data_IF_284860152411
#
_entry.id   IF_284860152411
#
_cell.length_a   1.000
_cell.length_b   1.000
_cell.length_c   1.000
_cell.angle_alpha   90.00
_cell.angle_beta   90.00
_cell.angle_gamma   90.00
#
_symmetry.space_group_name_H-M   'P 1'
#
loop_
_entity.id
_entity.type
_entity.pdbx_description
1 polymer ?
#
# COMPACT_ATOMS: atom_id res chain seq x y z
N UNK A 1 36.59 25.30 -26.86
CA UNK A 1 36.75 23.89 -26.77
C UNK A 1 35.82 23.37 -25.94
N UNK A 2 34.40 23.13 -26.37
CA UNK A 2 33.20 22.68 -25.61
C UNK A 2 33.27 21.06 -25.03
N UNK A 3 33.61 20.86 -24.33
CA UNK A 3 33.36 19.40 -23.78
C UNK A 3 31.43 19.70 -23.46
N UNK A 4 30.75 18.46 -24.53
CA UNK A 4 29.51 17.94 -24.14
C UNK A 4 29.51 16.93 -23.43
N UNK A 5 29.08 16.99 -22.21
CA UNK A 5 28.75 15.81 -21.16
C UNK A 5 27.62 15.03 -21.41
N UNK A 6 27.98 13.88 -22.02
CA UNK A 6 26.94 12.41 -21.99
C UNK A 6 26.53 12.28 -20.76
N UNK A 7 25.03 12.31 -20.56
CA UNK A 7 24.20 11.70 -20.00
C UNK A 7 23.73 10.41 -20.01
N UNK A 8 24.35 9.95 -18.96
CA UNK A 8 23.64 8.07 -19.04
C UNK A 8 22.90 8.33 -17.99
N UNK A 9 21.54 7.78 -19.07
CA UNK A 9 20.46 7.57 -17.92
C UNK A 9 20.37 5.97 -18.09
N UNK A 10 20.43 4.92 -16.74
CA UNK A 10 20.55 4.15 -16.68
C UNK A 10 18.94 4.29 -15.32
N UNK A 11 18.05 3.74 -16.18
CA UNK A 11 16.99 2.84 -15.27
C UNK A 11 15.97 2.10 -16.54
N UNK A 12 16.24 0.87 -16.32
CA UNK A 12 15.45 -0.13 -16.91
C UNK A 12 15.19 -1.44 -16.43
N UNK A 13 13.46 -1.47 -15.99
CA UNK A 13 13.04 -2.74 -15.22
C UNK A 13 13.70 -4.51 -16.05
N UNK A 14 13.56 -5.12 -15.20
CA UNK A 14 13.85 -6.45 -15.27
C UNK A 14 13.44 -7.13 -17.01
N UNK A 15 11.54 -6.73 -17.63
CA UNK A 15 11.19 -7.09 -18.51
C UNK A 15 12.02 -6.29 -19.70
N UNK A 16 12.76 -4.98 -19.44
CA UNK A 16 13.62 -4.55 -20.38
C UNK A 16 14.84 -4.74 -20.46
N UNK A 17 15.32 -5.26 -19.52
CA UNK A 17 16.89 -6.00 -19.98
C UNK A 17 16.83 -7.09 -20.72
N UNK A 18 15.90 -8.38 -20.69
CA UNK A 18 15.70 -9.41 -21.39
C UNK A 18 15.65 -9.19 -22.94
N UNK A 19 14.94 -7.71 -23.24
CA UNK A 19 14.63 -7.28 -24.49
C UNK A 19 16.42 -6.41 -25.10
N UNK A 20 16.60 -5.89 -23.93
CA UNK A 20 18.66 -5.18 -24.23
C UNK A 20 19.88 -6.55 -24.52
N UNK A 21 19.20 -7.67 -23.64
CA UNK A 21 19.94 -8.61 -23.49
C UNK A 21 19.61 -9.67 -25.46
N UNK A 22 19.01 -9.91 -26.01
CA UNK A 22 18.18 -9.71 -26.94
C UNK A 22 18.31 -8.98 -28.06
N UNK A 23 18.30 -8.06 -27.97
CA UNK A 23 19.00 -6.88 -28.99
C UNK A 23 20.50 -6.67 -29.36
N UNK A 24 21.29 -7.28 -28.64
CA UNK A 24 22.31 -6.87 -28.00
C UNK A 24 22.97 -8.67 -28.60
N UNK A 25 22.06 -9.33 -28.38
CA UNK A 25 22.52 -10.67 -29.01
C UNK A 25 22.32 -10.72 -30.70
N UNK A 26 21.50 -9.82 -31.07
CA UNK A 26 20.99 -9.88 -32.56
C UNK A 26 21.78 -8.84 -32.68
N UNK A 27 22.30 -7.95 -32.49
CA UNK A 27 23.48 -7.42 -32.62
C UNK A 27 24.77 -8.32 -33.10
N UNK A 28 24.94 -8.71 -32.38
CA UNK A 28 26.42 -10.10 -32.19
C UNK A 28 26.60 -11.09 -33.22
N UNK A 29 25.15 -11.41 -33.72
CA UNK A 29 25.42 -12.12 -35.09
C UNK A 29 25.35 -11.04 -36.35
N UNK A 30 26.26 -10.33 -36.49
CA UNK A 30 26.46 -9.72 -37.59
C UNK A 30 27.40 -10.18 -38.85
N UNK A 31 27.79 -12.16 -38.55
CA UNK A 31 28.25 -12.47 -39.63
C UNK A 31 27.78 -13.32 -40.65
N UNK A 32 26.52 -13.81 -39.80
CA UNK A 32 26.23 -14.55 -41.23
C UNK A 32 25.03 -14.18 -41.96
N UNK A 33 25.42 -14.21 -43.07
CA UNK A 33 24.41 -13.39 -44.27
C UNK A 33 23.08 -13.95 -44.73
N UNK A 34 22.07 -14.18 -43.56
CA UNK A 34 21.22 -15.07 -43.17
C UNK A 34 20.21 -13.64 -43.43
N UNK A 35 18.88 -14.02 -44.03
CA UNK A 35 17.84 -13.05 -44.11
C UNK A 35 17.51 -12.80 -42.70
N UNK A 36 17.72 -11.34 -42.30
CA UNK A 36 17.05 -10.61 -40.91
C UNK A 36 15.85 -10.39 -41.22
N UNK A 37 15.00 -10.21 -41.82
CA UNK A 37 13.42 -9.72 -42.20
C UNK A 37 12.47 -10.77 -41.08
N UNK A 38 12.89 -12.19 -41.28
CA UNK A 38 11.32 -12.79 -40.54
C UNK A 38 11.61 -12.25 -38.81
N UNK A 39 13.22 -12.43 -38.66
CA UNK A 39 13.64 -11.89 -37.22
C UNK A 39 12.92 -10.48 -36.15
N UNK A 40 13.21 -9.04 -36.97
CA UNK A 40 12.84 -8.32 -36.97
C UNK A 40 11.24 -7.85 -37.08
N UNK A 41 10.75 -8.40 -37.61
CA UNK A 41 8.77 -8.35 -37.78
C UNK A 41 8.59 -9.60 -36.72
N UNK A 42 9.19 -10.69 -36.27
CA UNK A 42 9.10 -11.55 -34.74
C UNK A 42 9.22 -10.70 -33.39
N UNK A 43 10.07 -9.58 -33.41
CA UNK A 43 10.39 -8.72 -32.55
C UNK A 43 9.45 -7.67 -32.33
N UNK A 44 8.96 -7.30 -33.31
CA UNK A 44 7.82 -6.07 -33.35
C UNK A 44 6.61 -6.43 -33.42
N UNK A 45 6.14 -8.23 -33.33
CA UNK A 45 5.36 -8.64 -32.98
C UNK A 45 4.99 -8.53 -31.15
N UNK A 46 6.15 -9.05 -30.73
CA UNK A 46 6.80 -9.18 -29.23
C UNK A 46 6.35 -8.02 -28.28
N UNK A 47 6.99 -6.93 -29.38
CA UNK A 47 6.70 -5.59 -28.86
C UNK A 47 5.57 -5.38 -28.35
N UNK A 48 4.41 -5.45 -29.43
CA UNK A 48 3.10 -4.95 -29.74
C UNK A 48 2.05 -6.00 -28.46
N UNK A 49 2.69 -7.08 -28.41
CA UNK A 49 1.88 -8.00 -27.69
C UNK A 49 2.04 -7.84 -26.06
N UNK A 50 3.59 -7.25 -25.76
CA UNK A 50 3.72 -6.57 -24.53
C UNK A 50 3.29 -5.33 -24.33
N UNK A 51 2.62 -4.35 -25.41
CA UNK A 51 2.55 -3.59 -25.54
C UNK A 51 0.83 -3.66 -24.66
N UNK A 52 0.55 -4.24 -25.52
CA UNK A 52 -1.14 -4.68 -25.54
C UNK A 52 -1.59 -5.10 -24.20
N UNK A 53 -0.56 -6.33 -23.62
CA UNK A 53 -0.89 -6.67 -22.49
C UNK A 53 -0.51 -5.61 -21.16
N UNK A 54 0.27 -4.75 -21.09
CA UNK A 54 0.51 -3.25 -20.39
C UNK A 54 -0.37 -2.55 -20.78
N UNK A 55 -1.16 -2.08 -21.87
CA UNK A 55 -2.34 -1.21 -21.66
C UNK A 55 -3.48 -1.97 -20.87
N UNK A 56 -3.61 -3.55 -21.37
CA UNK A 56 -4.70 -4.42 -20.73
C UNK A 56 -4.43 -4.58 -19.45
N UNK A 57 -3.28 -4.37 -18.78
CA UNK A 57 -2.92 -4.65 -16.96
C UNK A 57 -3.14 -3.17 -16.61
N UNK A 58 -3.02 -2.16 -17.46
CA UNK A 58 -3.54 -0.70 -17.18
C UNK A 58 -4.60 -0.33 -16.30
N UNK A 59 -5.80 -1.07 -16.99
CA UNK A 59 -6.85 -1.37 -16.27
C UNK A 59 -6.99 -2.50 -15.27
N UNK A 60 -6.76 -1.95 -14.17
CA UNK A 60 -6.32 -3.22 -13.04
C UNK A 60 -7.88 -3.54 -12.64
N UNK A 61 -8.01 -5.04 -12.86
CA UNK A 61 -9.76 -5.58 -12.99
C UNK A 61 -10.27 -5.13 -11.39
N UNK A 62 -9.66 -4.53 -10.67
CA UNK A 62 -9.88 -4.11 -9.34
C UNK A 62 -9.96 -3.35 -8.71
N UNK A 63 -10.08 -2.61 -9.93
CA UNK A 63 -10.35 -0.37 -9.92
C UNK A 63 -12.28 -0.45 -9.83
N UNK A 64 -12.58 -1.65 -10.59
CA UNK A 64 -14.03 -1.62 -10.52
C UNK A 64 -14.78 -3.06 -10.06
N UNK A 65 -14.14 -3.16 -9.01
CA UNK A 65 -14.58 -3.81 -8.22
C UNK A 65 -16.13 -3.69 -7.55
N UNK A 66 -17.29 -4.57 -7.31
CA UNK A 66 -18.48 -4.10 -6.60
C UNK A 66 -18.28 -5.06 -5.05
N UNK A 67 -19.52 -4.53 -4.70
CA UNK A 67 -20.03 -5.35 -3.84
C UNK A 67 -20.28 -7.02 -4.16
N UNK A 68 -21.24 -7.32 -5.17
CA UNK A 68 -21.44 -8.33 -6.26
C UNK A 68 -20.10 -9.08 -6.79
N UNK A 69 -19.44 -8.21 -6.72
CA UNK A 69 -17.99 -9.19 -7.41
C UNK A 69 -17.41 -9.97 -5.88
N UNK A 70 -17.27 -9.10 -4.95
CA UNK A 70 -16.93 -9.45 -3.42
C UNK A 70 -17.80 -11.28 -3.04
N UNK A 71 -19.21 -11.08 -3.54
CA UNK A 71 -20.46 -11.98 -3.17
C UNK A 71 -19.91 -13.13 -3.78
N UNK A 72 -19.66 -12.96 -5.31
CA UNK A 72 -19.18 -13.77 -6.03
C UNK A 72 -17.91 -14.85 -5.89
N UNK A 73 -17.09 -13.96 -5.32
CA UNK A 73 -15.71 -14.46 -4.09
C UNK A 73 -15.78 -15.06 -3.16
N UNK A 74 -17.19 -15.13 -3.10
CA UNK A 74 -17.32 -15.69 -1.51
C UNK A 74 -16.63 -15.16 -0.29
N UNK A 75 -16.55 -13.81 -0.74
CA UNK A 75 -16.47 -12.53 0.27
C UNK A 75 -17.54 -12.25 0.97
N UNK A 76 -18.20 -11.92 2.19
CA UNK A 76 -18.97 -11.80 2.53
C UNK A 76 -18.68 -10.39 3.92
N UNK A 77 -19.92 -9.50 4.05
CA UNK A 77 -19.43 -8.72 5.24
C UNK A 77 -19.66 -9.22 6.48
N UNK A 78 -18.63 -9.04 7.28
CA UNK A 78 -19.05 -9.55 8.58
C UNK A 78 -19.35 -8.16 9.70
N UNK A 79 -19.82 -8.70 10.75
CA UNK A 79 -19.95 -7.52 11.65
C UNK A 79 -19.21 -6.18 11.93
N UNK A 80 -19.48 -4.80 12.27
CA UNK A 80 -18.91 -3.80 12.60
C UNK A 80 -17.79 -3.94 13.29
N UNK A 81 -16.85 -3.19 12.78
CA UNK A 81 -15.91 -2.99 14.04
C UNK A 81 -15.84 -1.59 15.13
N UNK A 82 -15.81 -1.83 16.17
CA UNK A 82 -15.71 -1.02 17.12
C UNK A 82 -14.66 -0.49 18.18
N UNK A 83 -13.89 0.41 17.84
CA UNK A 83 -12.57 0.78 18.31
C UNK A 83 -13.17 0.83 20.06
N UNK A 84 -11.68 0.35 20.55
CA UNK A 84 -11.83 0.46 22.08
C UNK A 84 -11.47 1.90 22.45
N UNK A 85 -12.09 2.14 23.61
CA UNK A 85 -11.61 3.42 24.31
C UNK A 85 -10.42 3.44 25.11
N UNK A 86 -9.74 2.30 25.43
CA UNK A 86 -8.38 2.35 26.33
C UNK A 86 -7.63 1.21 25.33
N UNK A 87 -6.21 1.39 25.73
CA UNK A 87 -5.09 0.94 25.40
C UNK A 87 -4.09 1.21 24.14
N UNK A 88 -4.41 2.34 23.38
CA UNK A 88 -3.62 2.55 22.48
C UNK A 88 -2.50 3.11 23.69
N UNK A 89 -1.18 3.00 22.46
CA UNK A 89 -0.17 3.45 23.03
C UNK A 89 0.14 5.22 23.01
N UNK A 90 0.12 5.62 23.86
CA UNK A 90 -0.16 6.87 24.01
C UNK A 90 1.75 7.75 23.92
N UNK A 91 1.59 8.48 23.05
CA UNK A 91 2.88 8.74 22.84
C UNK A 91 3.88 9.57 23.73
N UNK A 92 4.91 9.12 24.39
CA UNK A 92 5.84 9.81 25.49
C UNK A 92 6.62 10.62 24.79
N UNK A 93 5.98 11.90 24.26
CA UNK A 93 7.43 12.43 23.38
C UNK A 93 8.35 12.80 23.92
N UNK A 94 9.32 12.37 23.48
CA UNK A 94 11.06 13.13 24.15
C UNK A 94 11.16 14.45 23.21
N UNK A 95 11.16 15.29 23.35
CA UNK A 95 12.00 16.60 23.16
C UNK A 95 13.37 16.27 22.06
N UNK A 96 12.91 16.68 20.78
CA UNK A 96 13.96 16.39 19.65
C UNK A 96 13.69 14.82 19.12
N UNK A 97 12.63 14.39 19.16
CA UNK A 97 12.19 12.81 17.96
C UNK A 97 12.01 13.62 16.79
N UNK A 98 12.29 13.12 15.55
CA UNK A 98 11.77 13.25 14.69
C UNK A 98 9.87 12.76 14.55
N UNK A 99 9.30 13.76 14.13
CA UNK A 99 7.88 13.87 13.77
C UNK A 99 7.22 13.68 14.89
N UNK A 100 7.16 14.45 16.27
CA UNK A 100 6.14 14.34 17.03
C UNK A 100 5.14 14.72 16.72
N UNK A 101 3.72 14.67 17.44
CA UNK A 101 2.36 14.65 17.21
C UNK A 101 2.40 16.44 16.59
N UNK A 102 2.97 17.23 17.55
CA UNK A 102 2.95 18.77 16.79
C UNK A 102 3.57 19.17 15.22
N UNK A 103 4.54 18.15 15.22
CA UNK A 103 5.17 17.96 13.68
C UNK A 103 4.22 17.87 13.08
N UNK A 104 3.87 16.81 13.13
CA UNK A 104 2.46 15.79 12.03
C UNK A 104 1.58 16.88 12.07
N UNK A 105 0.80 17.44 13.37
CA UNK A 105 -0.40 18.08 12.60
C UNK A 105 0.18 19.70 12.13
N UNK A 106 1.42 20.40 12.17
CA UNK A 106 1.97 21.47 11.26
C UNK A 106 2.18 20.63 9.56
N UNK A 107 2.51 19.55 9.79
CA UNK A 107 3.24 19.22 8.28
C UNK A 107 1.71 19.02 7.92
N UNK A 108 0.57 18.32 8.31
CA UNK A 108 -0.94 18.37 7.75
C UNK A 108 -1.46 19.52 7.44
N UNK A 109 -1.16 20.53 8.21
CA UNK A 109 -1.69 21.33 7.97
C UNK A 109 -0.51 22.69 6.84
N UNK A 110 0.23 22.16 6.75
CA UNK A 110 1.14 22.82 5.54
C UNK A 110 0.53 21.94 4.38
N UNK A 111 0.48 20.69 4.28
CA UNK A 111 0.06 20.20 2.60
C UNK A 111 -1.33 20.61 2.49
N UNK A 112 -2.31 20.84 3.74
CA UNK A 112 -3.64 21.55 3.43
C UNK A 112 -3.71 22.91 2.63
N UNK A 113 -3.22 23.79 3.24
CA UNK A 113 -2.89 24.90 2.69
C UNK A 113 -2.14 25.48 1.35
N UNK A 114 -1.09 24.06 1.29
CA UNK A 114 0.04 24.26 -0.13
C UNK A 114 -0.08 23.15 -1.22
N UNK A 115 -1.01 22.29 -1.44
CA UNK A 115 -0.99 21.28 -1.96
C UNK A 115 -2.64 21.12 -2.65
N UNK A 116 -2.78 21.25 -4.00
CA UNK A 116 -3.95 21.25 -4.30
C UNK A 116 -4.66 19.92 -4.42
N UNK A 117 -5.96 20.02 -3.27
CA UNK A 117 -7.00 19.01 -2.86
C UNK A 117 -6.99 17.87 -4.08
N UNK A 118 -7.55 18.41 -5.26
CA UNK A 118 -7.65 17.38 -6.28
C UNK A 118 -6.28 16.44 -7.03
N UNK A 119 -5.22 16.43 -5.99
CA UNK A 119 -4.13 16.16 -6.59
C UNK A 119 -3.88 14.65 -5.62
N UNK A 120 -4.28 13.48 -6.54
CA UNK A 120 -3.99 12.12 -5.44
C UNK A 120 -2.39 12.11 -5.15
N UNK A 121 -1.88 12.95 -5.36
CA UNK A 121 -0.28 13.65 -4.49
C UNK A 121 -0.31 13.84 -3.23
N UNK A 122 -1.69 14.56 -2.94
CA UNK A 122 -1.88 15.38 -1.66
C UNK A 122 -2.06 14.36 -0.85
N UNK A 123 -3.10 12.96 -0.94
CA UNK A 123 -3.54 11.70 -0.74
C UNK A 123 -2.36 11.21 -0.15
N UNK A 124 -1.48 10.81 -0.93
CA UNK A 124 0.00 10.12 -0.49
C UNK A 124 0.58 10.45 0.45
N UNK A 125 0.92 11.79 0.12
CA UNK A 125 1.83 12.64 1.46
C UNK A 125 1.34 12.48 2.35
N UNK A 126 0.28 12.91 2.51
CA UNK A 126 -0.68 12.39 4.21
C UNK A 126 -0.54 11.04 4.58
N UNK A 127 -0.60 10.18 3.70
CA UNK A 127 -0.42 8.80 4.36
C UNK A 127 0.63 8.48 4.86
N UNK A 128 2.07 9.33 3.62
CA UNK A 128 3.05 8.65 4.37
C UNK A 128 3.37 9.53 5.45
N UNK A 129 2.95 10.91 5.80
CA UNK A 129 3.43 11.52 7.26
C UNK A 129 2.57 10.67 8.25
N UNK A 130 1.72 10.04 8.34
CA UNK A 130 0.84 9.21 9.50
C UNK A 130 2.03 7.85 9.16
N UNK A 131 2.15 7.10 8.34
CA UNK A 131 3.08 5.66 8.47
C UNK A 131 4.50 6.75 8.88
N UNK A 132 5.40 7.40 8.78
CA UNK A 132 6.07 7.99 9.29
C UNK A 132 6.40 8.13 10.81
N UNK A 133 5.28 9.02 11.03
CA UNK A 133 4.39 9.06 12.58
C UNK A 133 4.73 7.49 13.41
N UNK A 134 3.39 6.74 12.96
CA UNK A 134 3.24 5.20 12.55
C UNK A 134 4.81 4.74 13.56
N UNK A 135 5.62 4.83 12.43
CA UNK A 135 6.92 4.72 12.61
C UNK A 135 7.80 4.53 14.33
N UNK A 136 7.98 6.00 14.50
CA UNK A 136 7.93 6.29 15.46
C UNK A 136 8.04 6.17 16.82
N UNK A 137 6.29 6.02 16.76
CA UNK A 137 5.57 5.61 17.66
C UNK A 137 5.94 4.09 18.04
N UNK A 138 6.30 3.01 16.97
CA UNK A 138 6.64 1.63 17.44
C UNK A 138 8.20 1.91 17.99
N UNK A 139 9.11 2.51 17.71
CA UNK A 139 10.36 2.69 17.99
C UNK A 139 10.69 3.11 19.45
N UNK A 140 9.35 4.32 19.83
CA UNK A 140 9.23 4.65 21.48
C UNK A 140 8.76 3.33 22.02
N UNK A 141 7.76 2.61 21.86
CA UNK A 141 6.85 1.42 22.34
C UNK A 141 7.94 0.37 22.88
N UNK A 142 9.03 -0.03 21.66
CA UNK A 142 9.96 -1.07 21.99
C UNK A 142 11.18 -0.19 22.39
N UNK A 143 11.76 0.83 22.46
CA UNK A 143 12.49 1.09 23.98
C UNK A 143 12.27 0.72 25.01
N UNK A 144 11.18 1.26 25.68
CA UNK A 144 10.24 1.19 26.45
C UNK A 144 10.22 -0.29 27.31
N UNK A 145 10.41 -1.07 26.42
CA UNK A 145 10.37 -2.72 26.18
C UNK A 145 11.12 -3.37 26.39
N UNK A 146 12.27 -2.48 25.94
CA UNK A 146 14.06 -2.79 26.15
C UNK A 146 14.56 -3.01 24.68
N UNK A 147 13.94 -3.15 23.95
CA UNK A 147 13.87 -3.55 22.30
C UNK A 147 14.89 -2.15 21.61
N UNK A 148 16.19 -2.48 21.71
CA UNK A 148 17.38 -1.33 20.96
C UNK A 148 17.77 -1.65 19.59
N UNK A 149 16.96 -2.67 18.87
CA UNK A 149 17.00 -2.50 17.49
C UNK A 149 16.09 -3.27 16.66
N UNK A 150 14.74 -2.21 16.64
CA UNK A 150 13.71 -2.34 15.79
C UNK A 150 13.62 -1.53 14.64
N UNK A 151 14.42 0.02 14.10
CA UNK A 151 14.42 0.65 12.84
C UNK A 151 15.13 -0.43 12.01
N UNK A 152 16.89 -1.10 12.12
CA UNK A 152 16.97 -2.17 11.11
C UNK A 152 16.41 -3.03 11.14
N UNK A 153 15.35 -3.58 11.30
CA UNK A 153 14.47 -4.58 11.68
C UNK A 153 13.30 -4.26 10.60
N UNK A 154 12.22 -3.57 11.17
CA UNK A 154 11.14 -3.17 10.46
C UNK A 154 11.22 -2.17 9.47
N UNK A 155 12.58 -1.76 9.09
CA UNK A 155 12.51 -0.32 7.88
C UNK A 155 14.23 -0.38 7.84
N UNK A 156 15.04 -1.29 7.53
CA UNK A 156 16.21 -1.96 6.63
C UNK A 156 16.63 -0.23 5.69
N UNK A 157 17.69 0.27 6.24
CA UNK A 157 18.09 1.66 6.04
C UNK A 157 18.22 1.93 4.24
N UNK A 158 17.02 1.92 4.09
CA UNK A 158 17.06 2.29 2.37
C UNK A 158 17.76 3.22 1.62
N UNK A 159 19.10 2.91 1.09
CA UNK A 159 19.51 3.90 0.04
C UNK A 159 19.17 4.80 -0.74
N UNK A 160 17.56 5.35 -0.49
CA UNK A 160 16.46 6.21 -1.01
C UNK A 160 16.11 7.58 0.29
N UNK A 161 16.55 6.92 1.69
CA UNK A 161 16.48 8.04 2.71
C UNK A 161 17.43 9.39 2.30
N UNK A 162 18.04 9.61 1.14
CA UNK A 162 18.89 10.71 0.89
C UNK A 162 18.08 11.01 -0.75
N UNK A 163 17.43 10.28 -1.92
CA UNK A 163 16.93 10.77 -2.79
C UNK A 163 15.52 11.00 -2.67
N UNK A 164 15.43 12.19 -3.07
CA UNK A 164 14.13 13.03 -3.21
C UNK A 164 12.98 11.95 -4.10
N UNK A 165 11.81 11.77 -4.10
CA UNK A 165 10.64 11.43 -4.38
C UNK A 165 11.03 11.43 -5.80
N UNK A 166 11.47 10.78 -6.86
CA UNK A 166 11.27 11.04 -8.18
C UNK A 166 10.07 9.94 -8.86
N UNK A 167 9.53 10.73 -9.56
CA UNK A 167 8.33 10.00 -10.45
C UNK A 167 7.67 8.46 -10.87
N UNK A 168 7.24 7.96 -10.04
CA UNK A 168 6.98 7.10 -10.92
C UNK A 168 5.30 7.29 -10.02
N UNK A 169 4.08 6.28 -11.17
CA UNK A 169 2.97 6.25 -10.71
C UNK A 169 2.91 5.02 -9.71
N UNK A 170 2.77 4.89 -8.53
CA UNK A 170 2.66 3.68 -7.55
C UNK A 170 3.86 2.64 -7.49
N UNK A 171 4.51 2.72 -6.10
CA UNK A 171 4.99 1.99 -5.60
C UNK A 171 5.99 2.39 -4.22
N UNK A 172 5.63 1.66 -2.67
CA UNK A 172 7.06 1.52 -2.18
C UNK A 172 6.87 -0.01 -1.75
N UNK A 173 8.12 -1.14 -1.57
CA UNK A 173 8.17 -2.38 -1.41
C UNK A 173 9.86 -1.90 -0.89
N UNK A 174 10.36 -2.28 0.24
CA UNK A 174 11.64 -2.22 0.47
C UNK A 174 12.39 -3.89 1.14
N UNK A 175 13.64 -3.87 0.91
CA UNK A 175 14.05 -5.49 1.13
C UNK A 175 15.58 -5.10 0.91
N UNK A 176 16.73 -5.77 1.58
CA UNK A 176 17.17 -6.60 1.17
C UNK A 176 17.80 -6.92 3.01
N UNK A 177 17.14 -8.46 3.50
CA UNK A 177 18.35 -9.99 3.40
C UNK A 177 19.62 -9.30 3.96
N UNK A 178 20.15 -10.17 5.29
CA UNK A 178 19.99 -11.49 6.06
C UNK A 178 20.01 -11.19 7.76
N UNK A 179 18.82 -12.33 7.65
CA UNK A 179 18.16 -12.50 9.30
C UNK A 179 17.94 -11.21 9.87
N UNK A 180 16.30 -11.00 9.73
CA UNK A 180 15.76 -10.23 11.03
C UNK A 180 14.41 -10.20 10.27
N UNK A 181 12.97 -9.92 11.31
CA UNK A 181 11.44 -10.02 11.13
C UNK A 181 11.27 -8.59 10.39
N UNK A 182 10.65 -8.55 9.08
CA UNK A 182 10.63 -7.56 8.40
C UNK A 182 8.66 -6.89 8.12
N UNK A 183 8.38 -5.72 8.41
CA UNK A 183 7.42 -4.95 7.82
C UNK A 183 7.49 -4.37 6.57
N UNK A 184 5.54 -5.03 6.20
CA UNK A 184 5.54 -4.28 5.28
C UNK A 184 4.33 -3.91 5.05
N UNK A 185 4.47 -2.56 4.60
CA UNK A 185 3.19 -1.66 4.41
C UNK A 185 3.31 -1.34 2.36
N UNK A 186 1.96 -2.33 2.15
CA UNK A 186 1.51 -2.65 1.01
C UNK A 186 0.57 -1.25 0.19
N UNK A 187 1.53 -0.27 -0.42
CA UNK A 187 0.33 0.67 -1.11
C UNK A 187 -0.05 -0.43 -2.20
N UNK A 188 -1.32 -0.16 -1.96
CA UNK A 188 -2.25 -0.11 -3.59
C UNK A 188 -2.85 1.11 -4.07
N UNK A 189 -2.61 1.20 -5.31
CA UNK A 189 -3.55 2.54 -5.95
C UNK A 189 -4.90 1.82 -6.89
N UNK A 190 -6.00 2.84 -6.67
CA UNK A 190 -6.77 2.21 -7.87
C UNK A 190 -6.21 2.82 -9.20
N UNK A 191 -6.18 2.49 -10.20
CA UNK A 191 -6.65 3.14 -11.31
C UNK A 191 -7.86 3.62 -12.59
N UNK A 192 -8.51 3.98 -12.75
CA UNK A 192 -9.80 4.84 -13.80
C UNK A 192 -8.96 4.22 -15.25
N UNK A 193 -10.11 3.08 -15.03
CA UNK A 193 -9.48 2.50 -16.81
C UNK A 193 -10.70 1.39 -17.06
N UNK A 194 -11.24 1.06 -18.10
CA UNK A 194 -12.46 0.66 -18.84
C UNK A 194 -11.87 -0.85 -18.80
N UNK A 195 -13.37 -1.28 -18.71
CA UNK A 195 -13.77 -2.94 -18.18
C UNK A 195 -13.21 -4.31 -18.87
N UNK A 196 -11.92 -4.90 -18.80
CA UNK A 196 -11.82 -6.18 -19.05
C UNK A 196 -12.07 -7.23 -17.43
N UNK A 197 -12.89 -8.37 -17.94
CA UNK A 197 -13.60 -9.33 -17.21
C UNK A 197 -12.55 -10.44 -17.41
N UNK A 198 -11.51 -10.86 -16.05
CA UNK A 198 -10.80 -11.56 -16.31
C UNK A 198 -11.02 -12.41 -14.74
N UNK A 199 -10.56 -13.68 -14.85
CA UNK A 199 -10.95 -14.45 -13.36
C UNK A 199 -9.98 -14.15 -12.56
N UNK A 200 -10.31 -13.98 -10.95
CA UNK A 200 -9.30 -14.17 -9.81
C UNK A 200 -8.15 -14.31 -9.91
N UNK A 201 -8.40 -15.79 -10.27
CA UNK A 201 -7.17 -16.52 -10.63
C UNK A 201 -5.60 -16.30 -11.38
N UNK A 202 -6.15 -15.01 -12.10
CA UNK A 202 -5.08 -14.54 -12.93
C UNK A 202 -4.36 -13.69 -12.71
N UNK A 203 -5.13 -13.38 -11.00
CA UNK A 203 -4.36 -11.52 -10.38
C UNK A 203 -2.99 -12.85 -9.29
N UNK A 204 -3.11 -14.13 -8.92
CA UNK A 204 -2.41 -14.96 -8.29
C UNK A 204 -0.80 -15.00 -9.12
N UNK A 205 -1.19 -14.27 -10.03
CA UNK A 205 -0.14 -14.40 -10.88
C UNK A 205 0.89 -13.78 -11.11
N UNK A 206 0.41 -12.51 -10.31
CA UNK A 206 1.21 -11.04 -10.55
C UNK A 206 2.36 -11.71 -10.42
N UNK A 207 3.90 -11.07 -10.54
CA UNK A 207 5.10 -11.22 -10.61
C UNK A 207 5.87 -11.10 -9.64
N UNK A 208 5.08 -9.80 -8.95
CA UNK A 208 5.41 -8.80 -7.91
C UNK A 208 4.74 -9.14 -6.61
N UNK A 209 3.79 -9.77 -6.40
CA UNK A 209 3.18 -10.79 -4.85
C UNK A 209 4.54 -11.51 -4.69
N UNK A 210 4.77 -12.72 -5.56
CA UNK A 210 5.93 -13.48 -5.50
C UNK A 210 7.40 -13.22 -4.96
N UNK A 211 7.47 -11.95 -4.53
CA UNK A 211 8.74 -11.19 -4.22
C UNK A 211 8.17 -10.93 -2.71
N UNK A 212 6.73 -11.38 -2.01
CA UNK A 212 6.42 -11.40 -1.07
C UNK A 212 6.78 -12.44 -0.13
N UNK A 213 6.80 -14.09 -0.79
CA UNK A 213 6.98 -15.33 -0.52
C UNK A 213 8.19 -15.05 0.60
N UNK A 214 8.06 -15.52 1.93
CA UNK A 214 9.01 -15.57 2.81
C UNK A 214 9.61 -14.91 3.88
N UNK A 215 8.99 -13.38 3.40
CA UNK A 215 8.41 -12.66 4.78
C UNK A 215 7.35 -12.86 5.93
N UNK A 216 7.63 -13.97 6.51
CA UNK A 216 6.35 -14.35 7.24
C UNK A 216 5.66 -13.50 8.41
N UNK A 217 6.02 -12.11 8.67
CA UNK A 217 6.20 -11.79 10.27
C UNK A 217 5.43 -10.22 10.11
N UNK A 218 4.85 -9.74 9.21
CA UNK A 218 3.70 -8.65 9.67
C UNK A 218 3.62 -8.19 8.17
N UNK A 219 2.00 -8.42 8.00
CA UNK A 219 1.58 -7.74 6.61
C UNK A 219 -0.22 -6.50 7.19
N UNK A 220 0.42 -5.37 6.26
CA UNK A 220 -0.52 -4.29 6.77
C UNK A 220 -0.59 -3.79 5.60
N UNK A 221 -1.99 -3.68 5.12
CA UNK A 221 -2.13 -3.05 4.05
C UNK A 221 -3.21 -1.47 4.02
N UNK A 222 -2.54 -0.42 2.75
CA UNK A 222 -3.24 0.57 2.75
C UNK A 222 -3.52 0.93 1.64
N UNK A 223 -5.00 1.09 1.19
CA UNK A 223 -5.00 1.11 -0.27
C UNK A 223 -5.80 2.80 0.04
N UNK A 224 -4.92 3.62 -0.55
CA UNK A 224 -5.76 4.48 -1.40
C UNK A 224 -7.14 4.94 -2.44
N UNK A 225 -7.79 5.82 -1.72
CA UNK A 225 -9.38 6.03 -2.38
C UNK A 225 -8.37 7.43 -2.95
N UNK A 226 -9.07 7.01 -4.27
CA UNK A 226 -8.56 8.24 -5.85
C UNK A 226 -9.09 9.44 -5.64
N UNK A 227 -8.91 10.48 -5.08
CA UNK A 227 -9.28 11.75 -4.52
C UNK A 227 -9.47 12.20 -3.40
N UNK A 228 -9.67 13.60 -2.87
CA UNK A 228 -10.06 13.98 -1.60
C UNK A 228 -11.68 13.94 -1.33
N UNK A 229 -12.31 13.81 -2.10
CA UNK A 229 -13.84 13.90 -2.39
C UNK A 229 -14.11 12.74 -2.41
N UNK A 230 -13.45 11.45 -2.41
CA UNK A 230 -13.85 10.21 -3.00
C UNK A 230 -14.76 9.58 -1.41
N UNK A 231 -16.25 9.06 -1.62
CA UNK A 231 -16.79 8.36 -0.32
C UNK A 231 -16.06 6.92 -0.08
N UNK A 232 -15.33 6.76 0.85
CA UNK A 232 -14.82 5.93 1.56
C UNK A 232 -15.01 3.97 0.62
N UNK A 233 -16.48 4.15 1.29
CA UNK A 233 -17.57 2.97 1.02
C UNK A 233 -17.58 2.74 -0.23
N UNK A 234 -17.41 3.53 -1.75
CA UNK A 234 -17.08 3.08 -2.88
C UNK A 234 -16.29 2.56 -3.10
N UNK A 235 -14.85 2.60 -2.39
CA UNK A 235 -13.79 2.04 -2.68
C UNK A 235 -13.25 0.40 -1.79
N UNK A 236 -14.41 0.37 -1.15
CA UNK A 236 -14.41 -1.03 0.17
C UNK A 236 -14.34 -2.56 -0.40
N UNK A 237 -14.93 -2.37 -2.01
CA UNK A 237 -15.04 -3.53 -2.70
C UNK A 237 -13.69 -4.17 -3.29
N UNK A 238 -13.11 -2.96 -3.77
CA UNK A 238 -11.46 -2.92 -4.45
C UNK A 238 -10.74 -3.46 -3.38
N UNK A 239 -10.68 -2.28 -2.33
CA UNK A 239 -9.70 -2.60 -1.24
C UNK A 239 -9.45 -4.12 -0.59
N UNK A 240 -10.87 -4.43 -0.48
CA UNK A 240 -10.89 -5.86 -0.01
C UNK A 240 -10.29 -6.96 -0.78
N UNK A 241 -10.95 -6.87 -2.31
CA UNK A 241 -10.74 -7.75 -3.37
C UNK A 241 -8.78 -7.83 -3.26
N UNK A 242 -8.40 -6.49 -3.30
CA UNK A 242 -6.55 -5.99 -2.69
C UNK A 242 -6.30 -7.26 -2.02
N UNK A 243 -6.94 -6.91 -1.00
CA UNK A 243 -6.28 -7.56 0.77
C UNK A 243 -6.61 -8.95 0.87
N UNK A 244 -7.78 -9.52 0.04
CA UNK A 244 -8.15 -10.85 -0.32
C UNK A 244 -6.72 -11.80 -1.40
N UNK A 245 -6.60 -11.11 -2.08
CA UNK A 245 -5.50 -11.48 -3.30
C UNK A 245 -3.94 -11.66 -2.82
N UNK A 246 -4.39 -10.49 -2.07
CA UNK A 246 -2.73 -10.60 -1.00
C UNK A 246 -2.81 -11.82 -0.25
N UNK A 247 -3.81 -11.70 0.52
CA UNK A 247 -3.86 -12.92 1.72
C UNK A 247 -3.67 -14.30 1.44
N UNK A 248 -4.49 -14.32 0.03
CA UNK A 248 -4.30 -15.77 -0.39
C UNK A 248 -2.65 -16.03 -0.99
N UNK A 249 -2.00 -14.96 -1.67
CA UNK A 249 -0.61 -15.46 -1.97
C UNK A 249 0.19 -15.66 -0.67
N UNK A 250 -0.34 -14.92 0.31
CA UNK A 250 0.98 -14.90 1.28
C UNK A 250 0.36 -16.19 2.43
N UNK A 251 -0.69 -16.61 2.01
CA UNK A 251 -1.26 -17.60 2.90
C UNK A 251 -1.41 -17.72 4.31
N UNK A 252 -1.93 -16.12 4.41
CA UNK A 252 -2.71 -15.93 5.58
C UNK A 252 -4.14 -15.86 5.62
N UNK A 253 -4.60 -16.15 6.84
CA UNK A 253 -5.73 -16.28 7.31
C UNK A 253 -6.51 -15.60 7.92
N UNK A 254 -5.53 -14.03 8.89
CA UNK A 254 -6.43 -12.91 8.95
C UNK A 254 -5.11 -11.73 8.24
N UNK A 255 -5.73 -10.85 7.92
CA UNK A 255 -5.26 -9.65 6.68
C UNK A 255 -5.85 -8.29 7.47
N UNK A 256 -4.86 -7.36 8.14
CA UNK A 256 -5.49 -6.07 8.68
C UNK A 256 -5.13 -4.97 7.58
N UNK A 257 -6.12 -4.12 7.43
CA UNK A 257 -5.66 -2.92 6.23
C UNK A 257 -6.40 -1.51 6.68
N UNK A 258 -5.72 -0.60 6.07
CA UNK A 258 -6.68 1.14 5.77
C UNK A 258 -7.35 1.12 4.60
N UNK A 259 -8.36 1.66 4.42
CA UNK A 259 -8.48 2.52 3.02
C UNK A 259 -8.78 3.83 3.29
N UNK A 260 -8.00 5.10 2.58
CA UNK A 260 -8.24 6.15 2.76
C UNK A 260 -7.95 7.00 1.48
N UNK A 261 -8.44 8.41 2.16
CA UNK A 261 -8.14 9.55 0.96
C UNK A 261 -7.06 10.66 1.48
N UNK A 262 -6.71 9.93 2.93
CA UNK A 262 -5.30 10.96 2.84
C UNK A 262 -5.74 11.58 4.54
N UNK A 263 -7.69 12.46 4.45
CA UNK A 263 -8.12 12.79 5.37
C UNK A 263 -9.08 11.78 6.47
N UNK A 264 -9.25 10.74 5.52
CA UNK A 264 -10.61 10.36 6.53
C UNK A 264 -10.11 8.42 6.28
N UNK A 265 -9.95 7.71 7.26
CA UNK A 265 -9.37 6.53 7.49
C UNK A 265 -10.54 5.26 7.60
N UNK A 266 -10.75 4.50 7.40
CA UNK A 266 -11.30 3.10 7.39
C UNK A 266 -10.70 2.05 7.79
N UNK A 267 -10.99 1.13 8.99
CA UNK A 267 -10.12 0.29 8.95
C UNK A 267 -10.79 -0.68 8.66
N UNK A 268 -9.97 -1.67 8.13
CA UNK A 268 -10.81 -3.13 7.59
C UNK A 268 -9.95 -4.29 8.35
N UNK A 269 -10.71 -4.98 8.69
CA UNK A 269 -10.16 -6.28 8.58
C UNK A 269 -10.69 -8.00 8.11
N UNK A 270 -10.21 -8.79 7.21
CA UNK A 270 -10.31 -9.58 6.44
C UNK A 270 -9.90 -10.91 6.86
N UNK A 271 -10.63 -12.12 6.69
CA UNK A 271 -10.52 -13.23 7.78
C UNK A 271 -10.85 -13.76 6.45
N UNK A 272 -9.61 -14.59 5.94
CA UNK A 272 -9.87 -15.61 4.60
C UNK A 272 -10.22 -16.84 5.42
N UNK A 273 -10.83 -17.43 4.36
CA UNK A 273 -11.98 -19.13 4.88
C UNK A 273 -11.05 -19.99 4.77
N UNK A 274 -10.52 -20.62 5.49
CA UNK A 274 -9.70 -22.20 5.93
C UNK A 274 -9.32 -22.80 4.42
N UNK A 275 -10.80 -23.14 3.96
CA UNK A 275 -11.03 -23.62 2.56
C UNK A 275 -10.40 -22.67 1.37
N UNK A 276 -10.15 -21.54 1.53
CA UNK A 276 -9.77 -20.64 0.60
C UNK A 276 -10.48 -20.31 -0.48
N UNK A 277 -12.16 -20.41 -0.36
CA UNK A 277 -13.04 -20.48 -1.41
C UNK A 277 -13.38 -19.13 -1.16
N UNK A 278 -12.81 -18.09 -0.25
CA UNK A 278 -13.71 -17.12 0.19
C UNK A 278 -13.42 -16.47 1.54
N UNK A 279 -13.91 -15.30 2.01
CA UNK A 279 -13.95 -14.85 3.76
C UNK A 279 -14.78 -14.05 4.55
N UNK A 280 -14.72 -13.23 4.96
CA UNK A 280 -15.55 -12.49 5.83
C UNK A 280 -14.39 -11.35 5.94
N UNK A 281 -14.81 -10.24 5.70
CA UNK A 281 -14.53 -8.71 5.97
C UNK A 281 -15.64 -7.99 6.70
N UNK A 282 -14.61 -7.36 7.74
CA UNK A 282 -15.40 -6.18 8.67
C UNK A 282 -14.60 -5.20 8.81
N UNK A 283 -15.68 -3.74 9.08
CA UNK A 283 -14.95 -2.52 8.62
C UNK A 283 -15.62 -1.53 10.05
N UNK A 284 -14.10 -0.52 10.00
CA UNK A 284 -14.79 0.01 11.52
C UNK A 284 -15.87 1.70 10.63
N UNK A 285 -16.06 2.20 11.80
CA UNK A 285 -16.49 3.98 11.86
C UNK A 285 -15.53 4.69 10.87
N UNK A 286 -15.69 5.37 10.14
CA UNK A 286 -14.35 6.35 9.03
C UNK A 286 -13.59 7.31 10.47
N UNK A 287 -12.13 7.51 10.86
CA UNK A 287 -12.13 8.51 11.56
C UNK A 287 -11.52 9.86 10.40
N UNK A 288 -12.01 10.83 10.16
CA UNK A 288 -12.30 11.82 9.74
C UNK A 288 -11.12 12.74 10.36
N UNK A 289 -9.89 13.14 10.08
CA UNK A 289 -9.31 14.30 11.07
C UNK A 289 -9.02 15.56 10.65
N UNK A 290 -9.60 15.87 9.37
CA UNK A 290 -10.06 17.28 9.49
C UNK A 290 -11.55 17.23 9.41
N UNK A 291 -12.13 18.64 9.75
CA UNK A 291 -13.56 19.06 9.37
C UNK A 291 -13.87 20.50 9.39
N UNK A 292 -15.10 21.28 9.58
CA UNK A 292 -15.53 22.24 9.19
C UNK A 292 -14.84 22.96 11.02
N UNK A 293 -14.33 24.58 10.85
CA UNK A 293 -14.91 24.78 11.97
C UNK A 293 -15.98 25.72 11.71
N UNK A 294 -16.43 26.60 13.27
CA UNK A 294 -17.37 27.81 13.35
C UNK A 294 -17.39 28.83 12.59
N UNK A 295 -15.81 28.95 11.92
CA UNK A 295 -15.80 30.31 10.96
C UNK A 295 -16.16 29.61 9.95
N UNK A 296 -16.58 27.98 9.15
CA UNK A 296 -16.31 27.36 7.85
C UNK A 296 -15.35 27.00 7.32
N UNK A 297 -13.78 27.61 7.99
CA UNK A 297 -12.63 26.86 7.43
C UNK A 297 -12.72 25.16 8.31
N UNK A 298 -11.85 24.43 7.21
CA UNK A 298 -11.40 23.35 7.49
C UNK A 298 -10.42 23.34 8.75
N UNK A 299 -10.70 22.97 9.79
CA UNK A 299 -9.37 22.72 10.84
C UNK A 299 -9.05 20.94 11.00
N UNK A 300 -7.98 20.69 11.54
CA UNK A 300 -7.52 19.14 11.66
C UNK A 300 -7.65 19.18 13.32
N UNK A 301 -8.11 17.62 13.52
CA UNK A 301 -8.35 17.77 14.31
C UNK A 301 -7.37 16.87 15.13
N UNK A 302 -6.76 17.21 16.16
CA UNK A 302 -5.60 16.77 17.08
C UNK A 302 -5.44 15.20 17.29
N UNK A 303 -7.00 15.10 18.08
CA UNK A 303 -6.98 13.38 19.01
C UNK A 303 -7.57 12.66 17.75
N UNK A 304 -8.08 13.16 16.70
CA UNK A 304 -8.17 12.07 15.30
C UNK A 304 -6.71 11.53 14.78
N UNK A 305 -5.77 12.92 14.39
CA UNK A 305 -4.58 12.69 14.03
C UNK A 305 -3.66 11.23 14.96
N UNK A 306 -3.49 12.11 16.17
CA UNK A 306 -2.71 10.72 16.80
C UNK A 306 -3.63 9.52 17.29
N UNK A 307 -4.92 9.46 17.10
CA UNK A 307 -5.49 8.13 16.84
C UNK A 307 -5.22 7.29 15.68
N UNK A 308 -5.22 7.83 14.36
CA UNK A 308 -5.43 7.08 13.12
C UNK A 308 -3.52 7.12 13.35
N UNK A 309 -2.66 7.44 13.99
CA UNK A 309 -1.14 6.97 13.73
C UNK A 309 -1.13 6.50 14.71
N UNK A 310 -1.64 5.88 16.24
CA UNK A 310 -1.40 4.78 16.94
C UNK A 310 -2.04 3.66 16.22
N UNK A 311 -3.23 3.93 15.88
CA UNK A 311 -3.72 2.43 15.17
C UNK A 311 -2.93 1.84 13.82
N UNK A 312 -2.03 2.76 13.19
CA UNK A 312 -1.17 2.45 12.54
C UNK A 312 -0.23 1.58 12.81
N UNK A 313 0.83 2.42 13.84
CA UNK A 313 1.62 1.86 14.50
C UNK A 313 1.03 0.54 15.80
N UNK A 314 0.08 0.19 15.71
CA UNK A 314 -0.10 -1.03 16.45
C UNK A 314 -0.57 -1.95 15.95
N UNK A 315 -1.19 -1.68 14.27
CA UNK A 315 -1.75 -2.75 13.37
C UNK A 315 -0.25 -3.18 12.42
N UNK A 316 0.86 -2.30 12.29
CA UNK A 316 2.11 -2.64 11.50
C UNK A 316 2.81 -3.32 13.13
N UNK A 317 2.72 -3.39 13.91
CA UNK A 317 3.56 -4.24 14.75
C UNK A 317 3.13 -5.65 14.94
N UNK A 318 1.61 -5.71 15.07
CA UNK A 318 0.93 -7.05 15.20
C UNK A 318 0.31 -7.82 14.36
N UNK A 319 0.56 -6.77 12.74
CA UNK A 319 -0.47 -7.41 11.86
C UNK A 319 -0.05 -8.64 11.39
N UNK A 320 0.75 -9.42 11.67
CA UNK A 320 1.04 -10.94 11.89
C UNK A 320 0.41 -12.24 12.90
N UNK A 321 0.17 -11.37 13.59
CA UNK A 321 -0.84 -12.12 15.02
C UNK A 321 -1.83 -12.48 14.83
N UNK A 322 -2.43 -13.61 15.29
CA UNK A 322 -3.98 -13.77 15.52
C UNK A 322 -4.70 -12.47 16.04
N UNK A 323 -6.58 -12.17 15.68
CA UNK A 323 -7.15 -11.55 16.26
C UNK A 323 -7.31 -11.96 17.53
N UNK A 324 -6.94 -11.20 18.65
CA UNK A 324 -6.73 -11.16 20.25
C UNK A 324 -7.85 -9.98 20.51
N UNK A 325 -8.53 -10.22 22.06
CA UNK A 325 -8.83 -9.23 22.63
C UNK A 325 -8.22 -8.35 23.02
N UNK A 326 -7.00 -8.11 22.39
CA UNK A 326 -5.92 -6.78 22.83
C UNK A 326 -5.74 -5.96 21.30
N UNK A 327 -6.58 -6.69 19.99
CA UNK A 327 -6.49 -5.43 18.90
C UNK A 327 -7.32 -4.18 19.20
N UNK A 328 -7.00 -3.16 18.84
CA UNK A 328 -7.19 -2.04 18.63
C UNK A 328 -9.05 -1.41 18.09
N UNK A 329 -9.42 -2.75 17.15
CA UNK A 329 -10.82 -3.02 17.09
C UNK A 329 -11.28 -4.06 17.31
N UNK A 330 -12.41 -4.48 18.21
CA UNK A 330 -13.55 -5.68 18.35
C UNK A 330 -14.68 -5.64 17.62
N UNK A 331 -14.97 -6.56 17.28
CA UNK A 331 -16.62 -7.04 16.79
C UNK A 331 -17.30 -6.46 17.68
N UNK A 332 -18.43 -5.35 16.72
CA UNK A 332 -19.77 -5.46 17.63
C UNK A 332 -20.44 -6.39 18.32
N UNK A 333 -20.70 -6.78 19.42
CA UNK A 333 -21.26 -7.87 19.62
C UNK A 333 -22.80 -7.52 18.87
N UNK A 334 -23.29 -8.39 18.75
CA UNK A 334 -24.68 -8.20 17.96
C UNK A 334 -25.75 -8.13 18.83
N UNK A 335 -26.53 -7.26 19.39
CA UNK A 335 -27.98 -6.80 20.03
C UNK A 335 -28.42 -8.31 19.74
N UNK A 336 -28.53 -8.83 20.86
CA UNK A 336 -29.31 -9.79 21.00
C UNK A 336 -31.40 -8.98 20.77
N UNK A 337 -31.46 -10.06 19.35
CA UNK A 337 -32.72 -9.33 18.84
C UNK A 337 -33.82 -9.29 19.81
#
# INVERSE_FOLDING_TARGET
MSQKRKRSSISQGLPTRALAVMEESAARSKEERGDRGPLLERLEAIRTELRERAEQAKASPLSSLSFEDLLEMGIRQGPGLRSKTTGLPQSTEKVGTPWTEELLLAHLAFLRRHVPNKNEELARRLIFAFVDRAVVIIEETCKDVGVTSVSNRLFPRSPYRRRAVTRCKGRLVMFPSSQARKLQVCFFTSSDGPLSQSPPEQYLRQPNLMSLYGIEKSTFFVTEAKGSDQILENHVPQAVGEMYSCARTLKKKIVRGALTNGWEWLWIILEVSPSGGGGRYSLSQPITVQGPSDTGEKVIYPKAVSRVASVLAHWMLHGSEDLTECDYYTYTVPIPS
#
